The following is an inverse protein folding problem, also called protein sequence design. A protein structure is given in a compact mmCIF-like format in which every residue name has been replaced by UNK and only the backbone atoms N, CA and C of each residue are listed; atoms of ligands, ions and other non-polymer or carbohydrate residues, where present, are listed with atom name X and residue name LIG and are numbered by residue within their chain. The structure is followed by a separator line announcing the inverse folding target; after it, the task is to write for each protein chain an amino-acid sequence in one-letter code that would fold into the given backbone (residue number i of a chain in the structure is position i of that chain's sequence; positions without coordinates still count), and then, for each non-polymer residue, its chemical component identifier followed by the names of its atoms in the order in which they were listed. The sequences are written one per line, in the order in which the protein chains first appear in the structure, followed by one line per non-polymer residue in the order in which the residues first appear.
data_IF_798390441014
#
_entry.id   IF_798390441014
#
_cell.length_a   1.000
_cell.length_b   1.000
_cell.length_c   1.000
_cell.angle_alpha   90.00
_cell.angle_beta   90.00
_cell.angle_gamma   90.00
#
_symmetry.space_group_name_H-M   'P 1'
#
loop_
_entity.id
_entity.type
_entity.pdbx_description
1 polymer ?
#
# COMPACT_ATOMS: atom_id res chain seq x y z
N UNK A 1 3.83 7.24 9.55
CA UNK A 1 3.82 7.02 8.64
C UNK A 1 4.72 6.35 7.36
N UNK A 2 4.63 4.84 6.93
CA UNK A 2 5.79 4.30 5.60
C UNK A 2 5.73 4.82 4.36
N UNK A 3 4.66 4.71 3.85
CA UNK A 3 3.84 5.27 2.87
C UNK A 3 2.19 6.12 3.29
N UNK A 4 1.89 6.60 2.47
CA UNK A 4 0.89 7.42 2.15
C UNK A 4 -0.07 6.66 1.10
N UNK A 5 0.81 5.83 0.18
CA UNK A 5 0.32 5.52 -0.97
C UNK A 5 -0.67 3.67 -0.74
N UNK A 6 -2.10 3.60 -1.32
CA UNK A 6 -2.87 2.50 -1.01
C UNK A 6 -2.41 1.40 -1.56
N UNK A 7 -1.34 1.83 -2.56
CA UNK A 7 -0.87 0.15 -2.86
C UNK A 7 0.04 -0.29 -2.10
N UNK A 8 1.05 0.73 -1.73
CA UNK A 8 1.97 0.29 -0.91
C UNK A 8 1.72 -0.20 0.91
N UNK A 9 1.04 0.52 1.33
CA UNK A 9 0.15 0.25 2.13
C UNK A 9 -0.21 -1.30 2.38
N UNK A 10 -1.46 -1.29 1.26
CA UNK A 10 -1.33 -2.55 0.90
C UNK A 10 -0.56 -3.73 0.73
N UNK A 11 0.18 -3.37 0.12
CA UNK A 11 1.35 -4.29 0.23
C UNK A 11 2.01 -4.95 1.78
N UNK A 12 1.93 -3.60 2.41
CA UNK A 12 2.47 -4.12 3.68
C UNK A 12 1.90 -5.09 4.55
N UNK A 13 0.29 -4.50 4.94
CA UNK A 13 -0.21 -5.45 5.07
C UNK A 13 -0.28 -6.63 4.74
N UNK A 14 -0.60 -7.16 3.58
CA UNK A 14 -0.20 -8.36 2.82
C UNK A 14 0.87 -8.97 3.13
N UNK A 15 1.93 -8.23 3.43
CA UNK A 15 3.29 -8.89 3.64
C UNK A 15 3.24 -9.38 5.79
N UNK A 16 2.58 -8.64 6.53
CA UNK A 16 2.27 -8.52 7.65
C UNK A 16 0.90 -10.13 7.64
N UNK A 17 -0.15 -9.77 7.19
CA UNK A 17 -1.05 -10.94 7.14
C UNK A 17 0.22 -12.44 6.90
N UNK A 18 0.89 -12.55 5.39
CA UNK A 18 1.13 -14.02 4.87
C UNK A 18 2.48 -14.14 6.26
N UNK A 19 2.79 -13.51 6.94
CA UNK A 19 3.92 -14.38 8.25
C UNK A 19 2.63 -14.64 9.42
N UNK A 20 1.32 -14.57 9.38
CA UNK A 20 0.26 -14.96 9.95
C UNK A 20 0.43 -14.12 11.43
N UNK A 21 0.99 -12.74 11.18
CA UNK A 21 0.20 -11.60 12.34
C UNK A 21 -0.80 -10.87 11.76
N UNK A 22 -1.96 -11.42 12.10
CA UNK A 22 -3.26 -11.38 11.72
C UNK A 22 -3.98 -10.43 13.00
N UNK A 23 -3.97 -10.60 14.45
CA UNK A 23 -4.46 -10.01 15.62
C UNK A 23 -3.11 -8.51 15.98
N UNK A 24 -3.71 -7.29 16.52
CA UNK A 24 -2.80 -6.45 16.59
C UNK A 24 -1.94 -6.88 17.73
N UNK A 25 -2.14 -7.83 18.61
CA UNK A 25 -1.28 -8.44 19.44
C UNK A 25 -0.22 -8.79 18.77
N UNK A 26 -0.11 -9.32 17.87
CA UNK A 26 0.79 -9.93 17.23
C UNK A 26 1.27 -9.60 16.48
N UNK A 27 1.14 -8.44 15.98
CA UNK A 27 2.19 -6.93 15.80
C UNK A 27 2.60 -6.30 16.26
N UNK A 28 4.27 -7.14 16.62
CA UNK A 28 4.40 -6.17 17.80
C UNK A 28 6.00 -6.10 17.85
N UNK A 29 6.81 -5.33 18.09
CA UNK A 29 8.65 -4.99 18.38
C UNK A 29 9.52 -6.42 18.17
N UNK A 30 8.44 -7.51 18.95
CA UNK A 30 9.46 -8.37 19.51
C UNK A 30 9.25 -9.69 18.63
N UNK A 31 8.50 -9.22 17.53
CA UNK A 31 8.30 -11.00 16.94
C UNK A 31 9.14 -10.78 15.78
N UNK A 32 9.95 -12.06 15.79
CA UNK A 32 10.87 -12.62 14.46
C UNK A 32 10.48 -12.81 13.68
N UNK A 33 9.40 -12.71 13.28
CA UNK A 33 8.55 -12.61 12.16
C UNK A 33 8.16 -11.33 11.17
N UNK A 34 8.56 -10.01 11.85
CA UNK A 34 8.27 -8.79 11.33
C UNK A 34 9.66 -8.41 10.89
N UNK A 35 11.20 -9.46 11.43
CA UNK A 35 11.88 -8.96 10.68
C UNK A 35 12.23 -9.96 9.66
N UNK A 36 12.78 -8.97 8.13
CA UNK A 36 12.87 -9.35 6.63
C UNK A 36 11.76 -8.60 6.23
N UNK A 37 10.54 -7.85 6.61
CA UNK A 37 9.44 -7.27 6.00
C UNK A 37 9.66 -6.69 5.58
N UNK A 38 10.49 -5.10 6.53
CA UNK A 38 10.73 -3.87 5.82
C UNK A 38 11.73 -4.43 4.76
N UNK A 39 12.63 -5.36 4.51
CA UNK A 39 13.55 -5.53 3.25
C UNK A 39 12.63 -6.19 1.81
N UNK A 40 11.50 -7.15 2.47
CA UNK A 40 10.40 -7.59 1.80
C UNK A 40 9.73 -6.91 0.79
N UNK A 41 9.05 -5.83 1.46
CA UNK A 41 8.79 -4.62 1.05
C UNK A 41 9.09 -3.91 0.50
N UNK A 42 10.38 -2.90 0.74
CA UNK A 42 11.36 -2.29 0.15
C UNK A 42 11.53 -2.85 -1.36
N UNK A 43 11.77 -4.50 -1.65
CA UNK A 43 12.75 -4.92 -2.58
C UNK A 43 11.54 -5.52 -3.59
N UNK A 44 10.56 -5.00 -3.00
CA UNK A 44 9.11 -5.49 -3.48
C UNK A 44 8.88 -4.71 -5.45
N UNK A 45 8.68 -5.57 -6.50
CA UNK A 45 8.33 -4.61 -7.64
C UNK A 45 7.40 -3.40 -7.63
N UNK A 46 6.42 -3.25 -6.62
CA UNK A 46 5.73 -2.58 -6.57
C UNK A 46 5.95 -1.07 -6.12
N UNK A 47 6.57 -1.68 -4.80
CA UNK A 47 7.77 -0.20 -3.81
C UNK A 47 8.45 0.37 -5.32
N UNK A 48 9.22 -0.54 -5.11
CA UNK A 48 10.30 0.19 -6.39
C UNK A 48 9.78 0.81 -7.60
N UNK A 49 8.51 0.25 -8.39
CA UNK A 49 7.45 0.97 -9.18
C UNK A 49 7.24 2.52 -8.01
N UNK A 50 6.36 2.36 -7.24
CA UNK A 50 6.54 4.20 -6.12
C UNK A 50 7.85 4.79 -6.18
N UNK A 51 9.01 4.23 -5.84
CA UNK A 51 10.10 5.10 -5.80
C UNK A 51 10.14 6.00 -7.50
N UNK A 52 10.24 4.86 -8.21
CA UNK A 52 10.48 5.13 -9.72
C UNK A 52 9.69 6.72 -10.14
N UNK A 53 8.61 6.42 -10.00
CA UNK A 53 7.53 7.12 -9.97
C UNK A 53 7.74 8.56 -9.12
N UNK A 54 8.38 8.33 -7.89
CA UNK A 54 8.64 9.66 -7.14
C UNK A 54 7.25 9.83 -6.31
N UNK A 55 6.78 8.85 -6.19
CA UNK A 55 4.95 8.67 -5.40
C UNK A 55 5.90 8.21 -4.15
N UNK A 56 6.89 7.44 -4.01
CA UNK A 56 7.35 7.14 -2.62
C UNK A 56 9.03 8.15 -2.39
N UNK A 57 8.83 9.40 -1.88
CA UNK A 57 10.38 10.03 -1.61
C UNK A 57 11.38 9.15 -1.39
N UNK A 58 12.63 8.94 -2.18
CA UNK A 58 13.16 7.93 -1.93
C UNK A 58 13.72 7.57 -0.62
N UNK A 59 13.28 6.01 -0.48
CA UNK A 59 13.13 5.56 0.79
C UNK A 59 14.76 4.70 0.53
N UNK A 60 15.78 5.24 1.01
CA UNK A 60 17.22 4.91 1.07
C UNK A 60 17.28 3.72 2.05
N UNK A 61 16.21 3.21 3.18
CA UNK A 61 16.52 2.00 3.77
C UNK A 61 15.49 1.36 3.94
N UNK A 62 15.14 0.53 4.20
CA UNK A 62 13.96 -0.38 4.42
C UNK A 62 13.49 0.03 5.97
N UNK A 63 11.99 -0.31 6.23
CA UNK A 63 11.37 0.07 7.27
C UNK A 63 11.74 -0.89 8.35
N UNK A 64 12.19 -0.46 9.47
CA UNK A 64 12.71 -1.00 10.43
C UNK A 64 11.40 -1.62 11.13
N UNK A 65 11.00 -2.77 12.20
CA UNK A 65 9.96 -3.36 13.28
C UNK A 65 9.30 -2.30 13.95
N UNK A 66 10.03 -1.66 14.26
CA UNK A 66 9.22 -0.39 15.07
C UNK A 66 8.23 0.46 14.24
N UNK A 67 9.11 1.00 13.05
CA UNK A 67 8.25 1.62 11.92
C UNK A 67 7.47 1.06 11.37
N UNK A 68 7.07 -0.36 11.30
CA UNK A 68 6.23 -1.06 11.11
C UNK A 68 5.12 -1.29 11.79
N UNK A 69 5.50 -1.47 13.41
CA UNK A 69 4.48 -1.23 13.86
C UNK A 69 3.74 -0.35 14.27
N UNK A 70 4.79 0.93 14.10
CA UNK A 70 4.00 1.78 14.15
C UNK A 70 3.35 2.50 13.37
N UNK A 71 3.31 2.25 12.30
CA UNK A 71 2.76 2.17 10.80
C UNK A 71 1.42 1.98 11.34
N UNK A 72 1.29 0.17 11.15
CA UNK A 72 0.48 -0.65 11.25
C UNK A 72 -0.70 -0.12 12.90
N UNK A 73 0.25 0.73 13.57
CA UNK A 73 -1.53 1.15 14.96
C UNK A 73 -1.54 2.56 14.07
N UNK A 74 -1.29 3.34 13.84
CA UNK A 74 -1.54 4.91 13.10
C UNK A 74 -2.41 4.45 12.21
N UNK A 75 -2.51 3.03 11.22
CA UNK A 75 -3.57 2.54 10.28
C UNK A 75 -4.42 2.47 11.31
N UNK A 76 -4.62 1.70 11.99
CA UNK A 76 -6.05 1.00 13.06
C UNK A 76 -6.53 2.12 13.42
N UNK A 77 -5.74 3.03 14.00
CA UNK A 77 -6.20 3.83 14.66
C UNK A 77 -7.43 4.94 13.20
N UNK A 78 -7.06 5.16 12.43
CA UNK A 78 -7.57 5.94 11.47
C UNK A 78 -8.40 5.01 10.75
N UNK A 79 -8.49 3.96 10.95
CA UNK A 79 -9.60 3.07 10.14
C UNK A 79 -10.37 2.61 11.69
N UNK A 80 -11.19 2.96 12.42
CA UNK A 80 -11.63 2.21 13.74
C UNK A 80 -12.56 1.27 14.17
N UNK A 81 -13.01 1.01 12.32
CA UNK A 81 -13.96 -0.07 11.85
C UNK A 81 -13.09 -1.31 11.85
N UNK A 82 -11.73 -1.21 11.56
CA UNK A 82 -10.91 -2.07 11.45
C UNK A 82 -10.71 -2.91 12.65
N UNK A 83 -10.04 -4.25 12.95
CA UNK A 83 -9.62 -4.92 14.42
C UNK A 83 -8.46 -5.51 14.30
N UNK A 84 -8.26 -5.85 12.78
CA UNK A 84 -7.10 -6.75 12.73
C UNK A 84 -6.37 -6.29 11.18
N UNK A 85 -5.19 -7.01 11.16
CA UNK A 85 -4.57 -6.92 9.75
C UNK A 85 -5.65 -7.59 8.39
N UNK A 86 -6.76 -8.26 8.85
CA UNK A 86 -7.31 -8.89 7.49
C UNK A 86 -8.56 -7.72 7.22
N UNK A 87 -8.72 -7.38 8.28
CA UNK A 87 -9.67 -5.68 7.87
C UNK A 87 -9.25 -4.43 7.30
N UNK A 88 -7.81 -4.44 7.74
CA UNK A 88 -7.20 -3.33 7.23
C UNK A 88 -6.82 -3.81 5.85
N UNK A 89 -5.95 -4.98 5.61
CA UNK A 89 -5.76 -5.66 4.06
C UNK A 89 -7.26 -5.72 3.31
N UNK A 90 -8.30 -5.84 3.43
CA UNK A 90 -9.23 -5.62 2.63
C UNK A 90 -10.52 -4.51 2.49
N UNK A 91 -9.82 -3.86 3.47
CA UNK A 91 -9.87 -1.74 3.44
C UNK A 91 -9.47 -1.15 1.90
N UNK A 92 -7.62 -1.65 2.29
CA UNK A 92 -6.84 -0.52 1.47
C UNK A 92 -7.02 -1.74 0.26
N UNK A 93 -7.15 -3.38 0.25
CA UNK A 93 -7.78 -3.56 -1.47
C UNK A 93 -9.21 -3.22 -2.58
N UNK A 94 -10.61 -2.97 -1.26
CA UNK A 94 -11.12 -2.06 -1.88
C UNK A 94 -10.88 -0.54 -2.50
N UNK A 95 -9.87 -0.23 -1.36
CA UNK A 95 -9.60 1.05 -2.21
C UNK A 95 -8.95 1.17 -3.19
N UNK A 96 -8.21 0.57 -3.18
CA UNK A 96 -7.33 0.25 -4.50
C UNK A 96 -8.16 0.02 -5.68
N UNK A 97 -8.90 -1.26 -5.89
CA UNK A 97 -9.92 -1.40 -7.00
C UNK A 97 -10.44 -0.04 -7.27
N UNK A 98 -11.08 0.59 -6.20
CA UNK A 98 -11.96 1.63 -7.03
C UNK A 98 -10.74 3.00 -7.90
N UNK A 99 -10.21 2.83 -7.33
CA UNK A 99 -8.57 3.73 -7.90
C UNK A 99 -8.32 3.59 -9.23
N UNK A 100 -7.56 2.18 -9.75
CA UNK A 100 -7.61 1.18 -10.53
C UNK A 100 -8.79 1.13 -11.56
N UNK A 101 -10.18 1.83 -10.93
CA UNK A 101 -11.42 1.58 -11.60
C UNK A 101 -11.36 3.16 -12.33
N UNK A 102 -11.12 3.98 -11.22
CA UNK A 102 -10.93 5.40 -11.57
C UNK A 102 -10.11 5.68 -12.78
N UNK A 103 -8.96 5.10 -12.62
CA UNK A 103 -7.83 5.33 -13.76
C UNK A 103 -7.75 4.88 -14.42
N UNK A 104 -8.46 3.74 -15.18
CA UNK A 104 -8.88 3.27 -16.39
C UNK A 104 -9.71 3.80 -16.63
N UNK A 105 -11.25 4.22 -16.20
CA UNK A 105 -11.76 5.29 -16.77
C UNK A 105 -11.74 6.60 -17.16
N UNK A 106 -10.72 7.29 -16.28
CA UNK A 106 -9.91 8.71 -17.11
C UNK A 106 -9.51 8.23 -18.14
N UNK A 107 -8.37 7.45 -18.08
CA UNK A 107 -7.85 7.24 -19.50
C UNK A 107 -8.55 6.50 -20.74
N UNK A 108 -9.39 6.21 -20.68
CA UNK A 108 -10.89 5.73 -21.42
C UNK A 108 -11.42 7.28 -22.13
N UNK A 109 -11.39 8.18 -21.32
CA UNK A 109 -12.95 9.42 -21.61
C UNK A 109 -11.20 10.38 -22.29
N UNK A 110 -9.79 10.30 -21.62
CA UNK A 110 -8.91 11.01 -22.25
C UNK A 110 -8.81 10.65 -23.79
N UNK A 111 -8.38 9.46 -24.36
CA UNK A 111 -8.22 8.45 -25.23
C UNK A 111 -9.27 8.84 -26.65
N UNK A 112 -10.47 8.65 -25.76
CA UNK A 112 -11.76 9.24 -26.30
C UNK A 112 -11.51 10.75 -27.18
N UNK A 113 -11.06 12.05 -26.25
CA UNK A 113 -10.93 13.33 -26.51
C UNK A 113 -9.79 13.57 -27.85
N UNK A 114 -8.78 12.62 -27.25
CA UNK A 114 -7.47 12.51 -28.91
C UNK A 114 -8.36 12.36 -30.10
N UNK A 115 -9.00 10.96 -29.79
CA UNK A 115 -9.40 10.78 -31.48
C UNK A 115 -10.51 11.46 -31.72
N UNK A 116 -11.19 11.99 -30.88
CA UNK A 116 -12.34 13.41 -31.16
C UNK A 116 -11.67 14.46 -31.81
N UNK A 117 -10.80 14.65 -31.26
CA UNK A 117 -9.92 16.20 -31.72
C UNK A 117 -9.64 15.67 -33.02
N UNK A 118 -8.69 14.70 -33.61
CA UNK A 118 -8.27 14.17 -34.54
C UNK A 118 -9.18 13.91 -36.02
N UNK A 119 -10.48 13.97 -35.69
CA UNK A 119 -11.59 13.79 -36.19
C UNK A 119 -11.91 15.05 -36.92
N UNK A 120 -11.42 16.33 -36.24
CA UNK A 120 -11.58 18.06 -36.70
C UNK A 120 -10.60 18.62 -37.81
N UNK A 121 -9.77 17.82 -37.61
CA UNK A 121 -8.59 18.39 -38.70
C UNK A 121 -8.51 17.20 -39.86
#
# INVERSE_FOLDING_TARGET
MISSNTRDILLLLQLIHSKGLIDPKSVNKNEKKLAGIGKDWLNHKSTQLSIIQGDLHAMKAAPTPDQIVKTYQELLEQNSECRNTTDLANKYYYARIIEVEEKIKENKDEFRKELEVNKVN
#
